data_IF_870273921424
#
_entry.id   IF_870273921424
#
_cell.length_a   1.000
_cell.length_b   1.000
_cell.length_c   1.000
_cell.angle_alpha   90.00
_cell.angle_beta   90.00
_cell.angle_gamma   90.00
#
_symmetry.space_group_name_H-M   'P 1'
#
loop_
_entity.id
_entity.type
_entity.pdbx_description
1 polymer ?
#
# COMPACT_ATOMS: atom_id res chain seq x y z
N UNK A 1 12.74 -5.04 -2.86
CA UNK A 1 13.01 -5.59 -1.50
C UNK A 1 14.14 -6.39 -1.42
N UNK A 2 15.44 -5.34 -0.85
CA UNK A 2 16.80 -5.98 -0.19
C UNK A 2 17.31 -7.44 -0.17
N UNK A 3 16.98 -7.56 1.30
CA UNK A 3 17.14 -9.01 2.37
C UNK A 3 16.63 -10.39 1.41
N UNK A 4 15.17 -9.68 0.84
CA UNK A 4 14.54 -11.22 -0.20
C UNK A 4 15.01 -11.02 -1.61
N UNK A 5 16.09 -10.52 -1.69
CA UNK A 5 16.56 -10.43 -3.47
C UNK A 5 18.00 -11.05 -2.90
N UNK A 6 18.67 -11.68 -1.25
CA UNK A 6 19.56 -11.79 -1.20
C UNK A 6 19.34 -13.19 -0.47
N UNK A 7 18.31 -13.50 -0.64
CA UNK A 7 17.93 -14.88 -0.39
C UNK A 7 17.45 -15.23 1.46
N UNK A 8 17.76 -14.26 1.77
CA UNK A 8 17.20 -14.08 3.55
C UNK A 8 15.90 -14.70 3.19
N UNK A 9 15.80 -15.96 4.08
CA UNK A 9 14.68 -16.71 4.36
C UNK A 9 13.03 -15.61 5.30
N UNK A 10 12.26 -15.33 4.28
CA UNK A 10 10.93 -14.42 4.98
C UNK A 10 10.56 -14.89 6.87
N UNK A 11 10.99 -15.92 7.20
CA UNK A 11 10.90 -16.64 8.28
C UNK A 11 11.89 -16.16 9.57
N UNK A 12 12.58 -15.74 8.90
CA UNK A 12 14.05 -14.65 9.39
C UNK A 12 14.09 -13.12 9.68
N UNK A 13 12.92 -12.68 8.88
CA UNK A 13 12.20 -11.40 9.18
C UNK A 13 11.39 -11.22 9.87
N UNK A 14 11.50 -9.65 10.46
CA UNK A 14 10.46 -9.27 11.50
C UNK A 14 9.78 -7.80 10.83
N UNK A 15 8.55 -8.02 11.28
CA UNK A 15 8.20 -6.61 10.63
C UNK A 15 8.14 -5.80 12.04
N UNK A 16 8.38 -4.70 11.87
CA UNK A 16 7.86 -4.17 13.02
C UNK A 16 7.14 -2.57 12.53
N UNK A 17 6.09 -2.97 13.26
CA UNK A 17 4.94 -2.06 12.64
C UNK A 17 4.35 -1.30 13.97
N UNK A 18 4.61 -0.98 14.87
CA UNK A 18 3.67 -0.24 16.00
C UNK A 18 2.77 1.15 15.49
N UNK A 19 2.58 1.25 14.43
CA UNK A 19 1.44 1.70 13.69
C UNK A 19 1.73 0.81 11.97
N UNK A 20 0.97 0.40 11.85
CA UNK A 20 0.76 0.10 10.66
C UNK A 20 0.43 0.98 9.99
N UNK A 21 1.28 0.71 8.52
CA UNK A 21 1.67 2.05 7.08
C UNK A 21 0.40 1.83 6.39
N UNK A 22 0.23 2.52 5.55
CA UNK A 22 -0.59 2.72 4.51
C UNK A 22 0.64 3.15 3.46
N UNK A 23 0.60 2.07 2.53
CA UNK A 23 1.08 2.03 1.52
C UNK A 23 0.87 2.78 0.11
N UNK A 24 1.35 3.09 -0.68
CA UNK A 24 1.37 3.71 -1.93
C UNK A 24 1.21 2.38 -2.72
N UNK A 25 0.63 2.52 -4.23
CA UNK A 25 0.80 1.62 -5.26
C UNK A 25 1.37 2.58 -6.52
N UNK A 26 2.92 2.27 -6.63
CA UNK A 26 3.62 2.94 -7.83
C UNK A 26 2.67 3.30 -8.73
N UNK A 27 2.12 1.97 -9.65
CA UNK A 27 1.37 2.47 -10.94
C UNK A 27 0.25 3.56 -11.05
N UNK A 28 0.09 4.19 -9.58
CA UNK A 28 -1.09 5.44 -9.57
C UNK A 28 -0.74 6.59 -8.81
N UNK A 29 0.71 6.57 -8.98
CA UNK A 29 1.52 7.83 -8.61
C UNK A 29 2.49 8.41 -9.87
N UNK A 30 3.05 7.28 -10.85
CA UNK A 30 3.65 8.01 -11.72
C UNK A 30 2.91 7.62 -13.11
N UNK A 31 3.06 9.03 -13.50
CA UNK A 31 2.72 9.26 -14.70
C UNK A 31 3.25 8.97 -16.17
N UNK A 32 4.11 8.11 -15.89
CA UNK A 32 5.33 7.26 -17.24
C UNK A 32 4.07 7.11 -18.60
N UNK A 33 4.62 6.39 -19.47
CA UNK A 33 4.02 5.94 -20.58
C UNK A 33 3.37 4.85 -20.29
N UNK A 34 4.28 3.81 -19.35
CA UNK A 34 4.25 2.52 -18.81
C UNK A 34 2.86 2.43 -17.81
N UNK A 35 2.59 3.63 -17.27
CA UNK A 35 1.82 3.94 -16.28
C UNK A 35 0.24 4.89 -16.45
N UNK A 36 0.57 5.50 -17.08
CA UNK A 36 -0.45 6.65 -18.21
C UNK A 36 -1.86 6.32 -17.72
N UNK A 37 -1.92 5.25 -18.10
CA UNK A 37 -3.78 4.96 -18.10
C UNK A 37 -4.22 4.73 -16.55
N UNK A 38 -3.46 3.94 -15.92
CA UNK A 38 -3.75 3.51 -14.37
C UNK A 38 -3.47 4.95 -13.83
N UNK A 39 -2.60 5.74 -13.44
CA UNK A 39 -2.65 7.37 -12.75
C UNK A 39 -3.56 8.26 -13.06
N UNK A 40 -3.81 7.81 -14.84
CA UNK A 40 -5.74 8.93 -15.12
C UNK A 40 -6.42 8.63 -14.09
N UNK A 41 -6.62 6.86 -14.32
CA UNK A 41 -7.89 6.42 -13.58
C UNK A 41 -8.03 6.28 -12.60
N UNK A 42 -6.80 6.22 -11.85
CA UNK A 42 -6.85 6.27 -9.83
C UNK A 42 -6.83 8.18 -9.83
N UNK A 43 -6.03 9.31 -10.55
CA UNK A 43 -6.57 10.16 -10.07
C UNK A 43 -7.91 10.53 -10.19
N UNK A 44 -8.47 9.98 -10.98
CA UNK A 44 -10.00 10.70 -11.21
C UNK A 44 -10.52 9.48 -9.75
N UNK A 45 -10.08 8.41 -9.66
CA UNK A 45 -10.80 7.96 -8.52
C UNK A 45 -10.53 8.52 -6.89
N UNK A 46 -9.62 9.15 -6.91
CA UNK A 46 -9.37 9.83 -5.65
C UNK A 46 -9.70 11.26 -5.32
N UNK A 47 -9.79 11.99 -6.45
CA UNK A 47 -10.77 12.83 -6.47
C UNK A 47 -12.08 12.51 -5.83
N UNK A 48 -12.83 11.90 -6.77
CA UNK A 48 -14.28 11.17 -6.42
C UNK A 48 -14.59 10.70 -4.91
N UNK A 49 -13.16 9.96 -4.00
CA UNK A 49 -13.04 9.33 -3.19
C UNK A 49 -12.84 10.62 -1.95
N UNK A 50 -11.86 11.63 -2.28
CA UNK A 50 -11.84 12.94 -1.67
C UNK A 50 -13.55 13.15 -1.16
N UNK A 51 -14.02 13.92 -2.58
CA UNK A 51 -15.35 14.50 -3.05
C UNK A 51 -16.29 13.61 -1.87
N UNK A 52 -16.48 12.36 -1.89
CA UNK A 52 -17.72 11.83 -1.64
C UNK A 52 -17.43 10.96 -0.11
N UNK A 53 -16.27 11.39 0.77
CA UNK A 53 -15.67 10.72 1.80
C UNK A 53 -16.28 11.85 3.10
N UNK A 54 -17.01 11.04 4.14
CA UNK A 54 -17.83 11.73 5.18
C UNK A 54 -16.91 11.50 6.40
N UNK A 55 -15.54 10.82 6.16
CA UNK A 55 -14.28 11.04 7.48
C UNK A 55 -13.23 10.58 6.86
N UNK A 56 -12.29 10.52 7.44
CA UNK A 56 -10.87 10.40 7.50
C UNK A 56 -10.83 8.72 7.24
N UNK A 57 -11.21 8.32 8.21
CA UNK A 57 -11.71 6.47 8.16
C UNK A 57 -12.36 6.30 6.42
N UNK A 58 -13.24 7.15 6.09
CA UNK A 58 -13.93 5.94 4.91
C UNK A 58 -13.25 6.68 3.78
N UNK A 59 -12.49 8.25 3.66
CA UNK A 59 -11.60 8.29 3.20
C UNK A 59 -10.35 7.17 2.29
N UNK A 60 -9.39 6.75 3.29
CA UNK A 60 -9.07 5.55 3.76
C UNK A 60 -9.20 4.62 3.09
N UNK A 61 -10.69 4.07 3.42
CA UNK A 61 -11.15 2.90 3.03
C UNK A 61 -12.07 2.93 1.45
N UNK A 62 -11.91 4.04 1.05
CA UNK A 62 -12.32 4.69 -0.89
C UNK A 62 -11.40 4.62 -1.45
N UNK A 63 -9.87 5.07 -0.71
CA UNK A 63 -8.99 4.99 -1.54
C UNK A 63 -8.23 3.73 -1.36
N UNK A 64 -8.43 2.32 -0.76
CA UNK A 64 -7.74 1.52 -0.61
C UNK A 64 -8.75 0.74 -1.53
N UNK A 65 -10.21 1.10 -1.70
CA UNK A 65 -11.00 0.01 -2.88
C UNK A 65 -10.45 0.71 -4.31
N UNK A 66 -10.33 1.98 -4.27
CA UNK A 66 -9.53 2.50 -5.91
C UNK A 66 -8.26 1.92 -5.83
N UNK A 67 -7.61 1.07 -4.80
CA UNK A 67 -6.28 0.57 -5.50
C UNK A 67 -4.85 1.49 -5.15
N UNK A 68 -5.41 3.29 -4.78
CA UNK A 68 -4.72 3.83 -4.72
C UNK A 68 -3.54 3.50 -3.21
N UNK A 69 -4.16 3.50 -2.10
CA UNK A 69 -3.54 2.52 -0.89
C UNK A 69 -3.80 1.34 -0.53
N UNK A 70 -2.55 0.65 -0.27
CA UNK A 70 -2.70 -0.59 -0.05
C UNK A 70 -1.83 -1.14 1.55
N UNK A 71 -2.16 -2.28 1.97
CA UNK A 71 -1.74 -2.81 3.26
C UNK A 71 -1.45 -4.03 3.43
N UNK A 72 -0.39 -3.99 4.31
CA UNK A 72 0.45 -5.10 4.12
C UNK A 72 -0.38 -6.20 4.60
N UNK A 73 -1.14 -6.41 5.99
CA UNK A 73 -1.77 -7.31 6.56
C UNK A 73 -3.47 -6.56 6.59
N UNK A 74 -4.20 -7.49 6.27
CA UNK A 74 -5.77 -6.91 5.49
C UNK A 74 -6.43 -7.17 6.75
N UNK A 75 -6.15 -7.89 7.94
CA UNK A 75 -6.92 -7.93 9.06
C UNK A 75 -6.57 -7.04 9.81
N UNK A 76 -5.51 -5.82 9.57
CA UNK A 76 -5.42 -4.76 10.43
C UNK A 76 -5.77 -3.28 9.76
N UNK A 77 -6.32 -2.76 10.33
CA UNK A 77 -6.81 -1.07 9.96
C UNK A 77 -4.90 -0.50 10.36
N UNK A 78 -4.41 0.08 9.16
CA UNK A 78 -3.39 1.24 9.52
C UNK A 78 -3.37 2.11 9.94
N UNK A 79 -2.84 2.79 11.13
CA UNK A 79 -3.22 3.94 12.05
C UNK A 79 -1.73 4.89 11.43
N UNK A 80 -0.97 4.63 10.93
CA UNK A 80 0.53 5.38 10.17
C UNK A 80 -0.09 5.95 8.36
N UNK A 81 0.27 7.04 7.83
CA UNK A 81 0.32 7.23 7.11
C UNK A 81 2.03 7.72 6.12
N UNK A 82 3.04 7.11 6.27
CA UNK A 82 3.95 7.10 6.09
C UNK A 82 4.95 6.24 4.80
N UNK A 83 4.35 6.89 3.89
CA UNK A 83 3.87 5.60 2.33
C UNK A 83 5.63 5.48 1.55
N UNK A 84 5.76 4.09 1.98
CA UNK A 84 6.18 3.45 1.02
C UNK A 84 5.36 2.96 -0.37
N UNK A 85 6.30 3.77 -1.57
CA UNK A 85 5.86 3.20 -2.55
C UNK A 85 6.42 2.01 -2.86
N UNK A 86 5.37 1.03 -3.55
CA UNK A 86 5.56 -0.31 -3.84
C UNK A 86 4.66 -1.27 -4.56
N UNK A 87 4.89 -1.56 -6.03
CA UNK A 87 4.15 -2.22 -6.73
C UNK A 87 3.53 -3.50 -6.18
N UNK A 88 2.14 -3.70 -6.54
CA UNK A 88 1.81 -5.43 -5.97
C UNK A 88 2.60 -6.76 -6.15
N UNK A 89 3.38 -7.03 -7.09
CA UNK A 89 4.61 -7.76 -6.92
C UNK A 89 5.50 -7.61 -5.60
N UNK A 90 5.88 -6.19 -5.20
CA UNK A 90 6.51 -6.47 -3.65
C UNK A 90 6.00 -6.16 -2.84
N UNK A 91 4.24 -5.92 -2.48
CA UNK A 91 3.27 -6.34 -1.49
C UNK A 91 3.28 -7.87 -1.27
N UNK A 92 3.40 -8.48 -2.82
CA UNK A 92 3.01 -10.01 -2.25
C UNK A 92 4.19 -10.71 -1.77
N UNK A 93 5.42 -10.17 -2.00
CA UNK A 93 6.68 -10.58 -1.10
C UNK A 93 7.07 -9.71 0.34
N UNK A 94 6.08 -8.89 0.34
CA UNK A 94 6.55 -8.18 1.86
C UNK A 94 5.40 -9.09 2.59
N UNK A 95 4.03 -9.32 2.06
CA UNK A 95 3.23 -10.39 3.11
C UNK A 95 3.64 -11.60 3.17
N UNK A 96 4.95 -11.89 2.46
CA UNK A 96 5.11 -13.83 2.93
C UNK A 96 6.11 -13.58 4.13
N UNK A 97 6.09 -12.16 4.69
CA UNK A 97 6.87 -12.48 6.29
C UNK A 97 5.96 -12.26 7.19
N UNK A 98 5.91 -13.60 7.86
CA UNK A 98 4.86 -13.84 9.41
C UNK A 98 4.33 -13.11 9.90
N UNK A 99 6.08 -12.41 10.50
CA UNK A 99 6.15 -12.71 11.55
C UNK A 99 6.17 -10.62 12.11
N UNK A 100 4.94 -10.11 12.95
CA UNK A 100 4.87 -8.86 13.31
C UNK A 100 4.49 -8.40 14.26
N UNK A 101 5.14 -7.30 15.04
CA UNK A 101 5.53 -7.35 16.17
C UNK A 101 5.01 -5.27 16.28
N UNK A 102 3.55 -5.20 16.49
CA UNK A 102 2.85 -4.34 17.15
C UNK A 102 3.24 -3.61 18.33
#
# INVERSE_FOLDING_TARGET
LWLLRNDVCPDKLTWIMPRDSWLIDRATLQPGPTFVRQFRESYGATLEAIGAATSTDDLFDRLETAGTLLRIDPSVRPSMYRCATVSHLELEQLRRIPDIVR
#
